data_IF_415557815318
#
_entry.id   IF_415557815318
#
_cell.length_a   1.000
_cell.length_b   1.000
_cell.length_c   1.000
_cell.angle_alpha   90.00
_cell.angle_beta   90.00
_cell.angle_gamma   90.00
#
_symmetry.space_group_name_H-M   'P 1'
#
loop_
_entity.id
_entity.type
_entity.pdbx_description
1 polymer ?
#
# COMPACT_ATOMS: atom_id res chain seq x y z
N UNK A 1 -2.06 -38.73 -21.73
CA UNK A 1 -1.84 -38.96 -20.31
C UNK A 1 0.01 -39.55 -20.36
N UNK A 2 0.52 -38.32 -19.68
CA UNK A 2 2.24 -38.33 -19.99
C UNK A 2 2.55 -39.23 -18.37
N UNK A 3 4.21 -39.51 -18.48
CA UNK A 3 4.50 -40.27 -18.03
C UNK A 3 5.39 -39.26 -17.28
N UNK A 4 5.45 -39.04 -15.65
CA UNK A 4 6.25 -38.16 -15.32
C UNK A 4 7.24 -39.55 -14.31
N UNK A 5 8.33 -39.10 -14.50
CA UNK A 5 9.87 -39.81 -14.28
C UNK A 5 10.46 -38.68 -12.75
N UNK A 6 10.78 -39.16 -11.63
CA UNK A 6 11.12 -38.60 -10.78
C UNK A 6 12.64 -39.47 -10.62
N UNK A 7 13.88 -39.05 -11.06
CA UNK A 7 15.11 -39.26 -10.70
C UNK A 7 15.87 -39.16 -9.36
N UNK A 8 16.39 -39.84 -9.01
CA UNK A 8 17.46 -39.74 -7.64
C UNK A 8 18.53 -40.22 -7.77
N UNK A 9 19.79 -39.50 -8.07
CA UNK A 9 20.99 -40.14 -8.06
C UNK A 9 22.12 -40.13 -6.73
N UNK A 10 22.86 -41.09 -6.40
CA UNK A 10 23.48 -42.11 -5.71
C UNK A 10 23.77 -40.53 -4.14
N UNK A 11 23.97 -39.61 -5.02
CA UNK A 11 24.33 -38.48 -4.01
C UNK A 11 23.33 -37.97 -3.30
N UNK A 12 22.13 -38.28 -3.54
CA UNK A 12 20.89 -37.67 -3.09
C UNK A 12 20.26 -36.96 -4.09
N UNK A 13 20.77 -36.04 -4.96
CA UNK A 13 20.02 -34.77 -5.86
C UNK A 13 18.99 -35.77 -6.85
N UNK A 14 18.04 -34.62 -7.07
CA UNK A 14 16.79 -35.25 -7.71
C UNK A 14 16.38 -34.17 -8.89
N UNK A 15 15.81 -35.12 -10.02
CA UNK A 15 15.63 -34.35 -10.87
C UNK A 15 13.83 -34.78 -11.49
N UNK A 16 12.96 -34.08 -11.84
CA UNK A 16 12.16 -34.40 -12.37
C UNK A 16 11.92 -34.69 -14.08
N UNK A 17 11.64 -35.18 -15.17
CA UNK A 17 11.09 -35.25 -16.50
C UNK A 17 9.70 -35.80 -16.38
N UNK A 18 8.72 -34.18 -17.40
CA UNK A 18 7.43 -34.41 -16.97
C UNK A 18 6.86 -34.48 -18.69
N UNK A 19 7.42 -34.54 -19.39
CA UNK A 19 7.19 -34.39 -20.82
C UNK A 19 5.92 -33.62 -21.21
N UNK A 20 4.64 -33.71 -21.60
CA UNK A 20 3.62 -33.28 -21.65
C UNK A 20 3.18 -33.27 -20.76
N UNK A 21 3.14 -33.54 -19.36
CA UNK A 21 2.15 -33.33 -18.19
C UNK A 21 1.44 -31.96 -18.41
N UNK A 22 0.42 -32.42 -17.59
CA UNK A 22 -0.39 -31.23 -17.85
C UNK A 22 -1.55 -31.25 -16.68
N UNK A 23 -2.17 -30.34 -16.39
CA UNK A 23 -3.53 -30.00 -15.35
C UNK A 23 -4.83 -30.54 -15.50
N UNK A 24 -4.96 -30.33 -16.98
CA UNK A 24 -6.48 -30.71 -18.04
C UNK A 24 -7.16 -32.22 -17.13
N UNK A 25 -6.34 -32.96 -16.91
CA UNK A 25 -7.43 -34.18 -15.79
C UNK A 25 -6.19 -34.01 -14.53
N UNK A 26 -6.25 -33.07 -13.61
CA UNK A 26 -5.25 -32.77 -12.41
C UNK A 26 -4.26 -33.54 -12.16
N UNK A 27 -3.20 -33.88 -13.27
CA UNK A 27 -1.98 -34.30 -12.82
C UNK A 27 -1.01 -34.08 -12.61
N UNK A 28 -1.18 -32.40 -12.68
CA UNK A 28 0.01 -31.60 -11.68
C UNK A 28 -0.64 -31.52 -10.50
N UNK A 29 -1.42 -31.05 -10.19
CA UNK A 29 -2.46 -31.20 -8.80
C UNK A 29 -2.08 -32.34 -8.13
N UNK A 30 -2.86 -33.47 -8.40
CA UNK A 30 -2.74 -34.50 -7.98
C UNK A 30 -1.38 -34.84 -7.88
N UNK A 31 -0.44 -34.87 -8.29
CA UNK A 31 1.09 -35.93 -8.39
C UNK A 31 1.94 -34.59 -7.76
N UNK A 32 1.99 -33.28 -7.80
CA UNK A 32 3.08 -32.53 -7.07
C UNK A 32 3.53 -32.33 -5.96
N UNK A 33 2.66 -32.63 -4.36
CA UNK A 33 3.27 -33.25 -3.12
C UNK A 33 3.70 -34.46 -3.54
N UNK A 34 3.19 -35.35 -4.10
CA UNK A 34 3.90 -36.58 -3.69
C UNK A 34 5.11 -36.80 -4.71
N UNK A 35 5.79 -35.68 -6.23
CA UNK A 35 6.84 -35.55 -6.38
C UNK A 35 7.53 -35.34 -5.36
N UNK A 36 7.50 -33.80 -4.71
CA UNK A 36 7.80 -32.82 -4.16
C UNK A 36 9.24 -32.28 -4.52
N UNK A 37 9.80 -31.66 -3.61
CA UNK A 37 10.97 -30.70 -4.26
C UNK A 37 11.87 -31.37 -5.05
N UNK A 38 13.13 -31.00 -5.67
CA UNK A 38 13.58 -31.51 -6.87
C UNK A 38 14.70 -30.19 -7.25
N UNK A 39 16.30 -30.84 -7.45
CA UNK A 39 17.59 -29.67 -7.67
C UNK A 39 16.63 -29.57 -9.44
N UNK A 40 16.47 -30.14 -10.31
CA UNK A 40 16.39 -29.57 -11.63
C UNK A 40 14.93 -30.48 -12.37
N UNK A 41 14.68 -29.61 -12.81
CA UNK A 41 12.91 -29.73 -13.39
C UNK A 41 12.85 -29.28 -15.11
N UNK A 42 12.58 -30.60 -15.82
CA UNK A 42 12.07 -29.76 -17.23
C UNK A 42 10.42 -28.96 -16.97
N UNK A 43 10.18 -27.62 -17.80
CA UNK A 43 8.92 -27.58 -17.86
C UNK A 43 7.87 -28.96 -19.03
N UNK A 44 7.11 -28.87 -18.39
CA UNK A 44 6.41 -29.70 -18.46
C UNK A 44 5.61 -29.12 -19.91
N UNK A 45 5.30 -29.89 -20.70
CA UNK A 45 4.86 -29.60 -21.88
C UNK A 45 4.62 -28.20 -22.55
N UNK A 46 6.45 -28.25 -22.93
CA UNK A 46 7.14 -26.92 -23.65
C UNK A 46 7.00 -25.68 -23.30
N UNK A 47 6.21 -25.94 -21.58
CA UNK A 47 6.07 -23.98 -21.64
C UNK A 47 4.56 -24.04 -21.39
N UNK A 48 3.59 -24.77 -22.32
CA UNK A 48 2.54 -24.41 -22.90
C UNK A 48 1.20 -24.10 -21.60
N UNK A 49 0.10 -23.76 -22.09
CA UNK A 49 -0.40 -23.61 -21.07
C UNK A 49 -1.44 -24.99 -20.37
N UNK A 50 -2.15 -25.03 -19.58
CA UNK A 50 -2.66 -25.76 -18.70
C UNK A 50 -1.57 -26.55 -18.55
N UNK A 51 -0.40 -26.66 -18.26
CA UNK A 51 1.02 -27.16 -17.42
C UNK A 51 1.93 -26.08 -17.06
N UNK A 52 2.64 -26.67 -15.97
CA UNK A 52 3.53 -25.64 -14.76
C UNK A 52 2.74 -24.98 -14.31
N UNK A 53 1.77 -25.38 -13.33
CA UNK A 53 0.55 -24.41 -13.03
C UNK A 53 1.47 -23.64 -11.27
N UNK A 54 1.23 -22.93 -10.95
CA UNK A 54 1.96 -22.73 -10.12
C UNK A 54 2.53 -23.20 -8.52
N UNK A 55 0.88 -24.24 -8.16
CA UNK A 55 1.39 -24.89 -7.23
C UNK A 55 2.46 -26.33 -7.63
N UNK A 56 2.58 -26.76 -8.87
CA UNK A 56 3.75 -27.37 -9.57
C UNK A 56 4.77 -27.01 -9.87
N UNK A 57 4.90 -25.69 -9.77
CA UNK A 57 6.58 -25.22 -9.96
C UNK A 57 7.08 -24.76 -8.73
N UNK A 58 5.91 -24.51 -7.60
CA UNK A 58 6.41 -23.93 -6.54
C UNK A 58 6.72 -25.17 -5.18
N UNK A 59 5.97 -26.16 -5.37
CA UNK A 59 6.20 -27.87 -4.45
C UNK A 59 7.90 -28.14 -5.27
N UNK A 60 7.46 -28.49 -6.65
CA UNK A 60 9.06 -28.61 -7.12
C UNK A 60 10.31 -27.95 -6.35
N UNK A 61 10.16 -26.50 -6.68
CA UNK A 61 11.12 -25.53 -5.82
C UNK A 61 12.51 -25.87 -6.58
N UNK A 62 12.51 -25.74 -7.88
CA UNK A 62 13.60 -26.46 -8.62
C UNK A 62 14.88 -25.07 -8.63
N UNK A 63 16.12 -25.65 -8.38
CA UNK A 63 16.89 -24.93 -8.65
C UNK A 63 17.59 -24.75 -10.23
N UNK A 64 16.96 -25.52 -11.06
CA UNK A 64 16.81 -25.49 -12.53
C UNK A 64 15.79 -26.16 -12.71
N UNK A 65 15.67 -25.01 -13.91
CA UNK A 65 14.56 -25.42 -14.76
C UNK A 65 15.05 -25.87 -16.45
N UNK A 66 14.54 -26.72 -17.08
CA UNK A 66 15.13 -27.27 -18.64
C UNK A 66 14.17 -26.95 -19.19
N UNK A 67 14.18 -26.05 -20.48
CA UNK A 67 12.72 -25.06 -21.33
C UNK A 67 13.11 -26.35 -22.36
N UNK A 68 12.28 -27.17 -22.71
CA UNK A 68 12.39 -28.11 -23.70
C UNK A 68 12.33 -27.58 -25.01
N UNK A 69 12.73 -26.34 -25.66
CA UNK A 69 12.27 -25.40 -26.67
C UNK A 69 13.75 -24.72 -27.47
N UNK A 70 13.59 -24.04 -28.33
CA UNK A 70 14.31 -23.31 -28.89
C UNK A 70 14.76 -21.94 -28.26
N UNK A 71 13.78 -21.60 -27.56
CA UNK A 71 13.77 -20.00 -26.89
C UNK A 71 13.26 -20.78 -25.56
N UNK A 72 13.80 -19.89 -24.55
CA UNK A 72 12.85 -20.53 -23.11
C UNK A 72 11.91 -19.71 -22.97
N UNK A 73 10.80 -19.92 -23.21
CA UNK A 73 9.16 -19.36 -23.04
C UNK A 73 8.23 -20.37 -22.34
N UNK A 74 7.36 -19.60 -21.91
CA UNK A 74 5.98 -20.16 -21.61
C UNK A 74 5.07 -19.15 -21.84
N UNK A 75 3.89 -19.85 -21.32
CA UNK A 75 2.59 -19.23 -22.06
C UNK A 75 1.80 -18.02 -20.92
N UNK A 76 1.39 -16.98 -21.52
CA UNK A 76 0.83 -16.21 -21.04
C UNK A 76 -0.56 -15.59 -21.18
N UNK A 77 -1.03 -17.12 -21.74
CA UNK A 77 -2.80 -17.36 -21.19
C UNK A 77 -3.08 -18.04 -19.89
N UNK A 78 -4.16 -17.38 -19.47
CA UNK A 78 -4.10 -18.25 -18.58
C UNK A 78 -4.60 -19.40 -18.33
N UNK A 79 -4.48 -19.60 -17.09
CA UNK A 79 -4.04 -20.86 -16.53
C UNK A 79 -5.63 -21.24 -16.33
N UNK A 80 -6.64 -22.32 -16.44
CA UNK A 80 -7.87 -22.56 -16.53
C UNK A 80 -7.59 -23.29 -14.64
N UNK A 81 -6.84 -23.56 -14.52
CA UNK A 81 -6.96 -24.57 -13.44
C UNK A 81 -6.56 -23.86 -12.07
N UNK A 82 -5.98 -22.70 -12.14
CA UNK A 82 -5.87 -21.50 -11.43
C UNK A 82 -7.01 -20.42 -10.89
N UNK A 83 -7.13 -20.57 -8.87
CA UNK A 83 -8.01 -19.99 -8.37
C UNK A 83 -7.94 -17.91 -9.14
N UNK A 84 -7.04 -18.02 -9.38
CA UNK A 84 -6.32 -16.81 -9.67
C UNK A 84 -6.22 -16.21 -10.59
N UNK A 85 -7.10 -15.55 -11.01
CA UNK A 85 -7.31 -15.41 -12.61
C UNK A 85 -6.15 -14.45 -13.35
N UNK A 86 -5.20 -14.08 -12.97
CA UNK A 86 -4.13 -13.32 -13.26
C UNK A 86 -2.78 -14.48 -13.59
N UNK A 87 -2.60 -15.63 -12.96
CA UNK A 87 -1.85 -16.46 -12.84
C UNK A 87 -1.88 -17.78 -14.47
N UNK A 88 -0.40 -17.55 -15.13
CA UNK A 88 -0.25 -18.29 -16.14
C UNK A 88 1.11 -19.04 -15.80
N UNK A 89 1.48 -20.23 -16.56
CA UNK A 89 2.69 -20.78 -16.55
C UNK A 89 3.81 -19.30 -16.78
N UNK A 90 3.85 -18.46 -17.15
CA UNK A 90 4.56 -17.73 -16.96
C UNK A 90 4.68 -16.74 -15.77
N UNK A 91 4.15 -16.57 -15.29
CA UNK A 91 4.39 -15.59 -13.77
C UNK A 91 4.54 -16.87 -12.95
N UNK A 92 3.95 -17.97 -12.69
CA UNK A 92 4.78 -18.69 -12.10
C UNK A 92 5.93 -19.18 -12.15
N UNK A 93 6.77 -19.70 -12.97
CA UNK A 93 8.00 -19.75 -13.71
C UNK A 93 9.20 -18.46 -13.27
N UNK A 94 8.28 -17.25 -13.49
CA UNK A 94 9.42 -15.58 -13.11
C UNK A 94 9.00 -15.78 -11.70
N UNK A 95 8.18 -15.97 -11.01
CA UNK A 95 8.47 -16.08 -9.23
C UNK A 95 9.87 -17.32 -8.68
N UNK A 96 9.80 -17.94 -9.57
CA UNK A 96 11.31 -18.85 -9.13
C UNK A 96 12.23 -18.58 -10.14
N UNK A 97 12.29 -18.03 -10.73
CA UNK A 97 13.57 -17.29 -11.19
C UNK A 97 13.99 -15.91 -10.24
N UNK A 98 13.01 -15.14 -9.05
CA UNK A 98 13.30 -14.35 -8.45
C UNK A 98 14.00 -14.56 -7.69
N UNK A 99 13.45 -16.05 -6.85
CA UNK A 99 14.16 -16.94 -6.04
C UNK A 99 15.89 -17.41 -6.62
N UNK A 100 16.40 -17.14 -7.64
CA UNK A 100 17.62 -17.25 -7.87
C UNK A 100 17.00 -18.83 -8.64
N UNK A 101 16.16 -19.45 -8.88
CA UNK A 101 16.28 -20.30 -10.43
C UNK A 101 17.09 -20.07 -11.47
N UNK A 102 17.51 -20.80 -12.19
CA UNK A 102 18.12 -20.61 -13.29
C UNK A 102 17.51 -21.61 -14.38
N UNK A 103 17.27 -20.75 -15.68
CA UNK A 103 16.09 -21.30 -16.89
C UNK A 103 17.07 -21.64 -17.77
N UNK A 104 17.67 -22.76 -18.58
CA UNK A 104 18.53 -23.22 -19.76
C UNK A 104 17.15 -24.03 -20.77
N UNK A 105 17.01 -23.29 -22.28
CA UNK A 105 16.53 -23.87 -23.02
C UNK A 105 17.72 -24.31 -23.83
N UNK A 106 16.77 -25.19 -25.29
CA UNK A 106 18.24 -26.10 -26.08
C UNK A 106 18.51 -24.62 -26.93
N UNK A 107 18.00 -23.61 -27.36
CA UNK A 107 18.62 -22.33 -27.68
C UNK A 107 19.11 -21.91 -27.30
N UNK A 108 19.17 -21.32 -25.78
CA UNK A 108 20.83 -21.31 -24.95
C UNK A 108 22.20 -21.83 -25.08
N UNK A 109 22.13 -23.38 -25.40
CA UNK A 109 23.03 -24.46 -25.75
C UNK A 109 23.82 -23.73 -27.31
N UNK A 110 22.73 -24.18 -27.92
CA UNK A 110 22.91 -23.63 -29.35
C UNK A 110 24.05 -22.01 -29.25
N UNK A 111 23.22 -20.91 -28.88
CA UNK A 111 24.16 -19.92 -29.31
C UNK A 111 25.48 -19.82 -28.16
N UNK A 112 25.91 -20.77 -27.39
CA UNK A 112 26.72 -20.90 -26.74
C UNK A 112 27.99 -22.05 -27.63
N UNK A 113 27.58 -22.32 -28.43
CA UNK A 113 28.11 -23.16 -29.65
C UNK A 113 28.33 -24.95 -28.83
N UNK A 114 27.18 -25.05 -27.92
CA UNK A 114 26.94 -26.17 -27.24
C UNK A 114 26.02 -27.26 -28.08
N UNK A 115 26.14 -28.46 -28.54
CA UNK A 115 25.34 -29.69 -28.97
C UNK A 115 24.42 -30.45 -28.36
N UNK A 116 24.59 -29.69 -27.47
CA UNK A 116 23.51 -30.66 -26.09
C UNK A 116 24.15 -29.50 -24.59
N UNK A 117 22.95 -29.36 -24.07
CA UNK A 117 22.83 -28.73 -22.57
C UNK A 117 23.56 -30.54 -21.34
N UNK A 118 23.74 -30.24 -20.63
CA UNK A 118 24.16 -31.41 -20.15
C UNK A 118 24.48 -30.80 -18.33
N UNK A 119 23.32 -31.84 -17.51
CA UNK A 119 22.94 -31.55 -15.96
C UNK A 119 23.51 -32.83 -15.64
N UNK A 120 24.70 -33.18 -14.95
CA UNK A 120 24.94 -33.95 -14.11
C UNK A 120 24.31 -33.97 -12.77
N UNK A 121 23.58 -35.11 -12.44
CA UNK A 121 22.90 -35.32 -10.81
C UNK A 121 24.19 -35.69 -9.94
N UNK A 122 24.87 -36.76 -10.52
CA UNK A 122 25.89 -37.51 -10.06
C UNK A 122 27.27 -36.48 -10.15
N UNK A 123 28.41 -36.61 -9.30
CA UNK A 123 29.72 -36.11 -9.70
C UNK A 123 30.34 -36.37 -10.50
N UNK A 124 30.17 -37.35 -11.06
CA UNK A 124 30.97 -38.07 -12.30
C UNK A 124 31.25 -38.25 -13.92
N UNK A 125 29.95 -37.02 -13.86
CA UNK A 125 29.79 -36.47 -15.39
C UNK A 125 30.17 -34.70 -14.99
N UNK A 126 30.89 -34.29 -16.28
CA UNK A 126 30.84 -32.32 -16.13
C UNK A 126 29.78 -31.49 -16.52
N UNK A 127 28.88 -31.07 -15.75
CA UNK A 127 28.04 -29.78 -16.15
C UNK A 127 28.72 -29.08 -17.32
N UNK A 128 28.00 -28.60 -18.52
CA UNK A 128 28.80 -28.04 -19.49
C UNK A 128 27.74 -26.58 -19.65
N UNK A 129 27.27 -26.25 -19.05
CA UNK A 129 26.45 -24.99 -18.65
C UNK A 129 27.41 -23.84 -18.26
N UNK A 130 26.80 -23.18 -18.87
CA UNK A 130 28.19 -21.66 -18.63
C UNK A 130 28.13 -20.98 -17.55
N UNK A 131 29.07 -19.99 -17.45
CA UNK A 131 28.37 -19.72 -15.89
C UNK A 131 28.11 -17.77 -16.54
N UNK A 132 28.32 -17.41 -17.55
CA UNK A 132 27.96 -16.02 -17.78
C UNK A 132 27.38 -16.16 -19.16
N UNK A 133 25.95 -16.62 -19.41
CA UNK A 133 25.03 -16.52 -20.33
C UNK A 133 23.88 -15.49 -20.01
N UNK A 134 23.11 -15.02 -21.33
CA UNK A 134 22.17 -13.77 -21.19
C UNK A 134 20.97 -14.33 -21.51
N UNK A 135 19.99 -14.80 -20.29
CA UNK A 135 18.94 -15.61 -20.97
C UNK A 135 17.90 -14.33 -20.61
N UNK A 136 16.66 -14.76 -21.98
CA UNK A 136 15.81 -14.36 -22.50
C UNK A 136 14.55 -15.08 -22.00
N UNK A 137 13.99 -14.67 -20.96
CA UNK A 137 12.62 -15.93 -20.52
C UNK A 137 11.61 -14.70 -21.11
N UNK A 138 10.51 -15.59 -22.31
CA UNK A 138 9.72 -15.11 -22.61
C UNK A 138 8.21 -15.59 -22.74
N UNK A 139 7.43 -14.14 -22.67
CA UNK A 139 5.89 -14.77 -22.46
C UNK A 139 5.35 -14.83 -23.88
N UNK A 140 4.35 -16.11 -23.96
CA UNK A 140 3.98 -16.22 -25.60
C UNK A 140 2.61 -16.35 -25.27
N UNK A 141 1.55 -15.61 -26.21
CA UNK A 141 0.01 -16.52 -26.63
C UNK A 141 -0.26 -16.89 -27.08
N UNK A 142 -1.14 -17.79 -27.28
CA UNK A 142 -1.93 -19.05 -27.78
C UNK A 142 -2.27 -18.88 -29.77
N UNK A 143 -2.31 -17.33 -29.81
CA UNK A 143 -2.93 -16.91 -30.67
C UNK A 143 -2.10 -16.26 -31.79
N UNK A 144 -0.52 -16.85 -31.65
CA UNK A 144 0.71 -16.28 -32.07
C UNK A 144 0.52 -15.14 -32.01
N UNK A 145 0.03 -13.78 -31.03
CA UNK A 145 0.53 -12.26 -31.03
C UNK A 145 1.75 -12.65 -29.69
N UNK A 146 2.72 -12.35 -30.11
CA UNK A 146 3.67 -12.39 -29.30
C UNK A 146 3.44 -10.98 -28.73
N UNK A 147 3.74 -11.33 -27.32
CA UNK A 147 3.91 -10.06 -26.37
C UNK A 147 5.31 -10.32 -25.62
N UNK A 148 6.13 -9.68 -26.28
CA UNK A 148 7.85 -10.35 -25.92
C UNK A 148 7.69 -9.39 -24.89
N UNK A 149 7.91 -9.87 -23.24
CA UNK A 149 8.13 -9.76 -22.48
C UNK A 149 9.33 -10.65 -22.07
N UNK A 150 10.56 -9.59 -22.07
CA UNK A 150 11.78 -10.08 -22.38
C UNK A 150 11.98 -10.28 -21.08
N UNK A 151 12.32 -11.19 -19.89
CA UNK A 151 13.03 -10.85 -18.92
C UNK A 151 14.83 -11.76 -19.58
N UNK A 152 15.21 -10.52 -19.24
CA UNK A 152 17.13 -11.12 -19.18
C UNK A 152 18.10 -10.94 -17.77
N UNK A 153 18.28 -12.45 -17.68
CA UNK A 153 18.77 -12.68 -16.28
C UNK A 153 20.15 -12.87 -16.65
N UNK A 154 21.39 -12.25 -15.98
CA UNK A 154 22.37 -12.37 -16.23
C UNK A 154 22.93 -13.36 -15.10
N UNK A 155 23.93 -14.32 -14.56
CA UNK A 155 24.60 -15.55 -13.78
C UNK A 155 24.93 -14.88 -12.85
N UNK A 156 24.02 -15.11 -12.19
CA UNK A 156 23.55 -14.67 -10.48
C UNK A 156 22.62 -13.36 -9.99
N UNK A 157 21.80 -12.66 -10.99
CA UNK A 157 20.58 -12.11 -10.41
C UNK A 157 20.44 -11.51 -11.96
N UNK A 158 19.08 -11.07 -11.95
CA UNK A 158 18.45 -10.14 -13.16
C UNK A 158 19.33 -9.04 -13.61
N UNK A 159 18.98 -8.83 -15.22
CA UNK A 159 19.58 -7.77 -15.34
C UNK A 159 18.50 -7.32 -15.96
N UNK A 160 17.33 -6.84 -16.08
CA UNK A 160 16.37 -6.38 -16.94
C UNK A 160 16.77 -5.82 -18.35
N UNK A 161 16.76 -6.55 -19.51
CA UNK A 161 17.65 -6.16 -20.34
C UNK A 161 16.11 -5.77 -21.56
N UNK A 162 16.33 -4.72 -22.38
CA UNK A 162 15.92 -4.32 -23.83
C UNK A 162 14.36 -4.32 -24.40
N UNK A 163 13.51 -4.52 -23.48
CA UNK A 163 12.19 -4.40 -23.99
C UNK A 163 11.51 -3.02 -23.03
N UNK A 164 11.08 -2.28 -23.62
CA UNK A 164 10.50 -0.84 -22.76
C UNK A 164 9.77 -0.92 -21.82
N UNK A 165 10.23 -1.36 -20.79
CA UNK A 165 9.61 -1.38 -19.45
C UNK A 165 9.33 0.24 -19.06
N UNK A 166 7.92 0.59 -19.18
CA UNK A 166 7.80 1.93 -18.62
C UNK A 166 8.32 2.45 -17.08
N UNK A 167 9.08 1.95 -16.60
CA UNK A 167 9.35 2.15 -15.42
C UNK A 167 8.12 1.78 -14.41
N UNK A 168 8.28 1.59 -13.02
CA UNK A 168 7.16 1.87 -12.21
C UNK A 168 5.71 2.35 -12.56
N UNK A 169 4.72 1.77 -12.70
CA UNK A 169 3.31 2.37 -13.14
C UNK A 169 2.32 1.90 -12.83
N UNK A 170 1.24 2.16 -12.27
CA UNK A 170 -0.23 2.41 -12.26
C UNK A 170 -0.94 1.36 -13.13
N UNK A 171 -1.77 0.46 -12.78
CA UNK A 171 -2.26 -0.61 -13.72
C UNK A 171 -3.72 -0.35 -13.84
N UNK A 172 -4.95 0.31 -14.21
CA UNK A 172 -6.48 -0.32 -14.10
C UNK A 172 -6.84 -1.86 -14.47
N UNK A 173 -7.10 -2.75 -13.13
CA UNK A 173 -7.97 -3.96 -13.78
C UNK A 173 -9.41 -4.02 -13.13
N UNK A 174 -10.33 -4.47 -13.57
CA UNK A 174 -11.69 -4.94 -12.82
C UNK A 174 -12.09 -3.78 -11.95
N UNK A 175 -12.11 -2.28 -12.35
CA UNK A 175 -12.52 -1.41 -11.55
C UNK A 175 -11.60 -0.80 -10.04
N UNK A 176 -10.42 -1.11 -10.15
CA UNK A 176 -9.23 -1.06 -9.11
C UNK A 176 -8.32 -0.92 -9.89
N UNK A 177 -7.60 0.29 -8.96
CA UNK A 177 -5.83 0.81 -9.73
C UNK A 177 -5.64 -0.14 -8.83
N UNK A 178 -4.06 -0.61 -9.81
CA UNK A 178 -3.26 -1.09 -8.68
C UNK A 178 -1.49 -0.43 -8.93
N UNK A 179 -0.54 -0.86 -8.65
CA UNK A 179 0.79 -0.36 -8.56
C UNK A 179 1.88 -1.51 -8.87
N UNK A 180 3.03 -1.02 -9.82
CA UNK A 180 3.50 -2.15 -10.39
C UNK A 180 4.31 -2.07 -10.30
N UNK A 181 5.99 -2.17 -9.59
CA UNK A 181 7.25 -1.33 -9.34
C UNK A 181 8.06 -2.44 -10.49
N UNK A 182 9.30 -1.65 -10.90
CA UNK A 182 10.16 -2.17 -12.16
C UNK A 182 10.75 -2.96 -12.42
N UNK A 183 9.75 -4.29 -11.05
CA UNK A 183 9.96 -5.90 -11.29
C UNK A 183 8.43 -6.62 -12.20
N UNK A 184 7.83 -5.32 -12.22
CA UNK A 184 6.30 -5.77 -12.51
C UNK A 184 5.70 -6.33 -11.51
N UNK A 185 6.02 -6.51 -10.27
CA UNK A 185 5.18 -7.17 -8.93
C UNK A 185 4.62 -5.83 -8.40
N UNK A 186 2.89 -6.63 -8.41
CA UNK A 186 2.08 -6.38 -7.71
C UNK A 186 2.48 -5.42 -6.38
N UNK A 187 2.28 -4.11 -5.94
CA UNK A 187 2.97 -4.05 -4.70
C UNK A 187 1.72 -3.68 -3.83
N UNK A 188 2.11 -3.67 -1.97
CA UNK A 188 0.92 -3.43 -1.20
C UNK A 188 1.43 -2.56 0.07
N UNK A 189 0.57 -1.90 0.81
CA UNK A 189 0.79 -0.75 1.88
C UNK A 189 1.92 0.15 1.08
N UNK A 190 2.13 1.49 1.46
CA UNK A 190 2.97 2.62 0.94
C UNK A 190 3.40 2.60 0.11
N UNK A 191 3.25 3.53 -0.91
CA UNK A 191 4.29 3.59 -2.30
C UNK A 191 4.48 5.12 -2.63
N UNK A 192 5.53 5.62 -2.63
CA UNK A 192 5.47 6.78 -3.72
C UNK A 192 5.80 6.81 -5.26
N UNK A 193 5.03 7.80 -5.45
CA UNK A 193 4.96 8.18 -6.73
C UNK A 193 4.17 9.44 -7.52
N UNK A 194 5.05 10.01 -8.09
CA UNK A 194 5.33 11.36 -8.31
C UNK A 194 5.47 12.41 -7.60
N UNK A 195 5.97 11.95 -6.58
CA UNK A 195 5.99 13.09 -5.20
C UNK A 195 4.66 13.01 -4.42
N UNK A 196 3.54 12.05 -4.70
CA UNK A 196 2.77 11.94 -3.53
C UNK A 196 2.89 10.34 -2.85
N UNK A 197 1.96 9.91 -2.21
CA UNK A 197 2.08 9.29 -1.62
C UNK A 197 0.78 8.00 -1.76
N UNK A 198 0.95 6.65 -1.67
CA UNK A 198 -0.65 6.13 -1.98
C UNK A 198 -0.64 4.63 -1.40
N UNK A 199 -1.67 4.28 -0.98
CA UNK A 199 -1.74 2.93 0.05
C UNK A 199 -2.41 2.21 -0.64
N UNK A 200 -1.87 0.56 -0.57
CA UNK A 200 -2.35 -0.42 -1.38
C UNK A 200 -2.62 -1.05 -0.67
N UNK A 201 -4.14 -1.87 -0.30
CA UNK A 201 -4.58 -2.97 0.35
C UNK A 201 -3.96 -4.39 -0.08
N UNK A 202 -4.04 -5.62 1.13
CA UNK A 202 -3.60 -6.64 0.75
C UNK A 202 -3.62 -7.10 -0.28
N UNK A 203 -4.89 -7.17 -1.55
CA UNK A 203 -4.91 -7.50 -2.80
C UNK A 203 -4.14 -6.44 -3.32
N UNK A 204 -3.59 -5.60 -3.49
CA UNK A 204 -2.83 -4.57 -3.74
C UNK A 204 -3.78 -3.27 -4.53
N UNK A 205 -4.57 -3.27 -4.23
CA UNK A 205 -5.95 -2.85 -4.84
C UNK A 205 -5.30 -1.24 -4.01
N UNK A 206 -5.41 -0.25 -4.82
CA UNK A 206 -5.46 1.41 -4.33
C UNK A 206 -6.42 1.94 -3.53
N UNK A 207 -6.02 2.30 -2.32
CA UNK A 207 -7.27 2.81 -0.79
C UNK A 207 -7.87 4.33 -1.54
N UNK A 208 -8.79 4.54 -1.60
CA UNK A 208 -8.74 6.40 -1.28
C UNK A 208 -9.77 6.16 0.07
N UNK A 209 -10.20 7.88 0.66
CA UNK A 209 -10.43 7.68 1.51
C UNK A 209 -9.60 7.51 3.01
N UNK A 210 -10.13 7.08 4.19
CA UNK A 210 -9.52 6.36 5.53
C UNK A 210 -9.08 5.37 5.74
N UNK A 211 -7.58 5.23 5.95
CA UNK A 211 -6.54 4.26 5.91
C UNK A 211 -6.22 4.11 7.47
N UNK A 212 -6.37 3.32 8.00
CA UNK A 212 -5.66 3.14 9.58
C UNK A 212 -4.43 1.94 9.31
N UNK A 213 -3.07 2.53 9.95
CA UNK A 213 -1.92 1.84 10.08
C UNK A 213 -1.70 1.83 11.00
N UNK A 214 -1.48 0.46 12.16
CA UNK A 214 -1.11 0.50 13.92
C UNK A 214 -1.98 1.36 14.23
N UNK A 215 -2.04 2.40 14.98
CA UNK A 215 -2.67 3.32 15.68
C UNK A 215 -3.05 4.83 14.57
N UNK A 216 -2.67 4.65 13.74
CA UNK A 216 -2.40 6.23 13.05
C UNK A 216 -3.28 6.42 11.89
N UNK A 217 -4.43 7.05 11.54
CA UNK A 217 -4.82 7.64 10.56
C UNK A 217 -4.65 8.65 9.51
N UNK A 218 -5.20 7.95 7.72
CA UNK A 218 -4.43 8.81 7.67
C UNK A 218 -5.34 8.97 6.12
N UNK A 219 -5.69 9.91 5.36
CA UNK A 219 -6.31 10.15 4.44
C UNK A 219 -6.10 10.08 2.82
N UNK A 220 -6.87 9.63 2.10
CA UNK A 220 -6.54 9.22 0.70
C UNK A 220 -7.73 10.03 -0.05
N UNK A 221 -7.14 10.65 -0.74
CA UNK A 221 -8.15 11.46 -1.89
C UNK A 221 -8.94 10.42 -2.67
N UNK A 222 -9.42 11.13 -3.97
CA UNK A 222 -10.39 9.86 -4.45
C UNK A 222 -9.55 9.90 -6.07
N UNK A 223 -7.93 10.76 -5.70
CA UNK A 223 -6.81 10.23 -6.94
C UNK A 223 -6.09 9.03 -6.28
N UNK A 224 -6.37 8.95 -4.99
CA UNK A 224 -5.37 8.00 -4.24
C UNK A 224 -4.43 8.43 -3.40
N UNK A 225 -4.03 9.77 -3.48
CA UNK A 225 -2.83 10.91 -2.79
C UNK A 225 -3.41 11.03 -1.80
N UNK A 226 -2.26 10.55 -0.57
CA UNK A 226 -2.12 11.30 0.80
C UNK A 226 -2.42 11.92 0.65
N UNK A 227 -3.40 13.26 1.41
CA UNK A 227 -3.51 14.32 1.82
C UNK A 227 -2.81 14.49 3.16
N UNK A 228 -2.78 16.32 3.29
CA UNK A 228 -1.85 16.96 3.98
C UNK A 228 -2.52 18.06 4.32
N UNK A 229 -2.54 18.39 5.78
CA UNK A 229 -3.73 19.88 5.77
C UNK A 229 -5.26 20.14 6.25
N UNK A 230 -5.61 20.55 5.79
CA UNK A 230 -7.09 20.20 5.64
C UNK A 230 -8.07 19.24 5.00
N UNK A 231 -8.63 18.95 5.77
CA UNK A 231 -9.26 17.96 4.82
C UNK A 231 -10.95 17.84 5.23
N UNK A 232 -11.67 17.70 4.39
CA UNK A 232 -13.22 17.55 4.44
C UNK A 232 -13.80 15.97 3.96
N UNK A 233 -14.13 15.38 5.49
CA UNK A 233 -15.44 14.94 4.61
C UNK A 233 -16.59 14.42 5.11
N UNK A 234 -17.33 14.59 3.99
CA UNK A 234 -18.74 15.03 4.10
C UNK A 234 -18.92 16.43 5.33
N UNK A 235 -19.51 16.63 6.25
CA UNK A 235 -19.51 17.94 6.72
C UNK A 235 -18.99 18.36 7.60
N UNK A 236 -17.59 16.92 7.97
CA UNK A 236 -16.75 16.86 9.11
C UNK A 236 -15.50 17.32 8.25
N UNK A 237 -14.70 18.31 9.50
CA UNK A 237 -13.18 18.53 8.96
C UNK A 237 -12.25 17.72 10.30
N UNK A 238 -10.99 17.82 9.34
CA UNK A 238 -10.50 16.77 10.11
C UNK A 238 -8.84 17.28 9.11
N UNK A 239 -7.90 17.49 10.07
CA UNK A 239 -6.35 18.16 9.69
C UNK A 239 -4.99 16.84 9.63
N UNK A 240 -4.41 16.72 8.68
CA UNK A 240 -3.22 15.44 8.57
C UNK A 240 -2.12 16.60 8.90
N UNK A 241 -1.37 16.01 9.47
CA UNK A 241 0.04 16.23 9.53
C UNK A 241 0.74 16.33 7.93
N UNK A 242 2.24 16.90 7.92
CA UNK A 242 2.90 17.19 6.50
C UNK A 242 3.39 15.77 6.21
N UNK A 243 3.13 14.56 6.94
CA UNK A 243 3.53 12.86 6.97
C UNK A 243 2.07 12.48 6.74
N UNK A 244 0.90 13.13 6.82
CA UNK A 244 -0.08 12.43 6.47
C UNK A 244 -0.72 12.02 7.53
N UNK A 245 -0.66 12.24 8.69
CA UNK A 245 -0.64 11.33 9.60
C UNK A 245 -2.20 12.39 10.73
N UNK A 246 -3.36 12.22 10.79
CA UNK A 246 -4.52 12.65 11.61
C UNK A 246 -3.66 13.52 12.75
N UNK A 247 -4.37 14.45 13.17
CA UNK A 247 -3.91 15.13 14.24
C UNK A 247 -5.27 15.03 14.76
N UNK A 248 -5.04 15.39 16.34
CA UNK A 248 -6.47 15.24 17.74
C UNK A 248 -5.74 16.39 18.25
N UNK A 249 -6.63 16.95 19.22
CA UNK A 249 -6.22 18.44 20.01
C UNK A 249 -6.44 19.84 19.13
N UNK A 250 -5.03 20.64 19.94
CA UNK A 250 -4.71 21.82 19.54
C UNK A 250 -3.68 21.60 18.28
N UNK A 251 -4.34 22.35 17.12
CA UNK A 251 -3.63 22.36 15.82
C UNK A 251 -3.57 24.43 15.98
N UNK A 252 -2.36 24.83 15.47
CA UNK A 252 -1.91 25.90 14.51
C UNK A 252 -2.44 25.84 13.08
N UNK A 253 -2.93 26.79 12.45
CA UNK A 253 -2.95 26.69 10.96
C UNK A 253 -3.69 28.22 10.34
N UNK A 254 -2.65 28.64 9.60
CA UNK A 254 -2.93 30.17 9.25
C UNK A 254 -3.09 31.52 9.99
N UNK A 255 -2.42 31.31 11.16
CA UNK A 255 -2.50 31.99 11.73
C UNK A 255 -3.48 31.92 12.81
N UNK A 256 -4.56 31.18 13.03
CA UNK A 256 -5.62 30.94 13.92
C UNK A 256 -5.32 29.56 14.69
N UNK A 257 -5.87 28.96 15.82
CA UNK A 257 -5.79 27.93 16.61
C UNK A 257 -7.11 27.11 16.15
N UNK A 258 -7.10 26.08 16.00
CA UNK A 258 -8.05 24.89 15.99
C UNK A 258 -8.39 23.71 16.96
N UNK A 259 -9.44 23.11 17.56
CA UNK A 259 -9.03 22.17 18.52
C UNK A 259 -9.59 21.22 17.22
N UNK A 260 -8.90 19.89 17.52
CA UNK A 260 -9.70 18.49 16.99
C UNK A 260 -10.13 17.74 17.97
N UNK A 261 -10.71 16.95 17.80
CA UNK A 261 -11.72 15.54 18.61
C UNK A 261 -10.69 14.39 19.03
N UNK A 262 -11.29 13.77 19.55
CA UNK A 262 -10.50 12.42 20.01
C UNK A 262 -10.15 11.87 18.70
N UNK A 263 -11.29 11.74 17.90
CA UNK A 263 -11.77 10.81 16.04
C UNK A 263 -11.15 11.72 15.38
N UNK A 264 -10.40 13.30 15.88
CA UNK A 264 -10.04 14.27 14.73
C UNK A 264 -11.20 14.54 14.17
N UNK A 265 -12.13 15.39 14.36
CA UNK A 265 -12.99 15.78 13.97
C UNK A 265 -12.93 17.42 14.73
N UNK A 266 -12.50 18.35 13.69
CA UNK A 266 -12.94 20.05 14.07
C UNK A 266 -13.78 20.17 14.94
N UNK A 267 -13.38 21.08 15.95
CA UNK A 267 -14.61 21.49 16.77
C UNK A 267 -15.26 22.62 16.43
N UNK A 268 -16.63 22.93 16.70
CA UNK A 268 -17.21 24.05 16.58
C UNK A 268 -17.78 25.19 17.84
N UNK A 269 -18.19 25.94 18.47
CA UNK A 269 -18.92 26.21 19.89
C UNK A 269 -18.03 26.22 21.10
N UNK A 270 -18.55 25.87 22.13
CA UNK A 270 -17.66 25.60 23.30
C UNK A 270 -17.01 23.91 23.42
N UNK A 271 -15.55 24.04 23.77
CA UNK A 271 -14.78 23.17 24.02
C UNK A 271 -13.81 23.19 25.87
N UNK A 272 -13.81 22.03 26.43
CA UNK A 272 -13.22 21.97 27.29
C UNK A 272 -11.77 21.56 27.16
N UNK A 273 -10.30 22.45 27.53
CA UNK A 273 -9.04 21.70 27.57
C UNK A 273 -8.53 21.63 29.10
N UNK A 274 -8.27 20.51 29.02
CA UNK A 274 -8.08 20.76 30.77
C UNK A 274 -9.17 21.48 31.85
N UNK A 275 -8.56 22.08 32.33
CA UNK A 275 -9.27 23.31 33.22
C UNK A 275 -10.15 24.67 32.95
N UNK A 276 -10.01 24.54 31.35
CA UNK A 276 -10.07 26.07 30.97
C UNK A 276 -11.01 25.23 30.01
N UNK A 277 -11.89 26.42 29.96
CA UNK A 277 -13.14 26.29 28.42
C UNK A 277 -12.59 27.17 27.08
N UNK A 278 -13.15 27.21 26.17
CA UNK A 278 -12.73 27.83 24.87
C UNK A 278 -14.02 27.68 23.86
N UNK A 279 -13.88 29.12 23.50
CA UNK A 279 -14.94 28.69 22.33
C UNK A 279 -14.08 28.97 20.91
N UNK A 280 -15.03 27.93 19.55
CA UNK A 280 -14.49 27.61 18.37
C UNK A 280 -15.85 28.21 17.92
N UNK A 281 -15.13 28.74 16.72
CA UNK A 281 -16.22 29.50 15.61
C UNK A 281 -16.82 28.48 15.27
N UNK A 282 -17.84 28.91 14.13
CA UNK A 282 -18.45 27.98 12.89
C UNK A 282 -17.35 27.34 11.79
N UNK A 283 -16.31 28.20 11.71
CA UNK A 283 -15.33 27.80 11.00
C UNK A 283 -14.10 27.49 11.38
N UNK A 284 -14.41 27.02 13.07
CA UNK A 284 -13.41 26.08 13.56
C UNK A 284 -12.31 27.14 14.35
N UNK A 285 -12.63 28.61 14.32
CA UNK A 285 -11.18 29.02 14.16
C UNK A 285 -11.62 29.62 15.91
N UNK A 286 -10.58 29.54 16.71
CA UNK A 286 -10.44 29.70 18.64
C UNK A 286 -10.68 31.17 18.37
N UNK A 287 -11.85 31.59 19.15
CA UNK A 287 -12.35 33.39 19.48
C UNK A 287 -11.72 33.68 20.82
N UNK A 288 -11.08 34.67 20.69
CA UNK A 288 -10.29 35.77 21.63
C UNK A 288 -11.20 37.21 22.21
N UNK A 289 -11.33 37.88 23.27
CA UNK A 289 -12.54 38.67 23.19
C UNK A 289 -13.64 38.10 23.66
N UNK A 290 -15.02 39.13 23.03
CA UNK A 290 -15.89 39.13 23.34
C UNK A 290 -16.75 38.12 22.45
N UNK A 291 -17.27 37.20 22.94
CA UNK A 291 -18.70 36.29 22.59
C UNK A 291 -19.85 35.79 22.53
N UNK A 292 -20.47 36.28 21.66
CA UNK A 292 -22.07 36.38 22.32
C UNK A 292 -22.44 34.68 21.49
N UNK A 293 -23.16 34.29 22.33
CA UNK A 293 -23.58 32.55 22.12
C UNK A 293 -25.37 32.27 22.89
N UNK A 294 -25.90 32.53 21.99
CA UNK A 294 -27.63 32.58 22.83
C UNK A 294 -27.63 33.75 22.91
N UNK A 295 -28.57 34.32 23.99
CA UNK A 295 -28.95 35.70 24.77
C UNK A 295 -27.36 35.76 25.54
N UNK A 296 -26.47 34.96 25.95
CA UNK A 296 -25.51 35.39 26.67
C UNK A 296 -24.13 35.98 26.11
N UNK A 297 -23.28 36.58 26.99
CA UNK A 297 -22.32 37.40 26.09
C UNK A 297 -20.84 36.75 27.40
N UNK A 298 -19.84 36.12 26.58
CA UNK A 298 -17.94 35.73 27.25
C UNK A 298 -17.21 36.30 26.83
N UNK A 299 -16.59 36.39 27.84
CA UNK A 299 -15.34 36.75 27.41
C UNK A 299 -13.64 36.02 27.81
N UNK A 300 -13.54 36.00 26.23
CA UNK A 300 -12.24 34.87 26.27
C UNK A 300 -10.65 35.72 26.04
N UNK A 301 -9.88 35.32 27.03
CA UNK A 301 -8.69 35.85 27.34
C UNK A 301 -8.11 35.81 25.82
N UNK A 302 -6.50 36.66 26.11
CA UNK A 302 -5.73 36.29 24.49
C UNK A 302 -5.47 34.90 24.25
N UNK A 303 -5.35 33.74 25.28
CA UNK A 303 -4.90 32.11 25.28
C UNK A 303 -5.87 31.66 24.54
N UNK A 304 -7.27 32.69 24.58
CA UNK A 304 -8.50 31.67 24.10
C UNK A 304 -9.70 31.01 25.47
N UNK A 305 -8.62 31.32 26.71
CA UNK A 305 -9.62 30.47 27.80
C UNK A 305 -10.50 31.75 28.64
N UNK A 306 -11.87 30.97 28.68
CA UNK A 306 -12.98 31.79 29.11
C UNK A 306 -12.78 32.39 30.09
N UNK A 307 -13.24 33.70 30.77
CA UNK A 307 -12.63 34.43 31.57
C UNK A 307 -13.71 34.54 33.10
N UNK A 308 -13.82 33.97 34.04
CA UNK A 308 -14.81 34.63 35.20
C UNK A 308 -14.12 35.87 35.80
N UNK A 309 -15.06 36.42 36.49
CA UNK A 309 -14.65 37.44 37.52
C UNK A 309 -14.46 38.84 36.77
N UNK A 310 -14.13 39.95 37.00
CA UNK A 310 -13.83 41.40 36.46
C UNK A 310 -12.90 40.98 35.15
N UNK A 311 -13.56 41.94 34.58
CA UNK A 311 -12.58 42.09 32.99
C UNK A 311 -13.04 44.02 32.86
N UNK A 312 -11.58 44.47 32.56
CA UNK A 312 -11.92 45.36 31.71
C UNK A 312 -11.70 45.36 30.52
N UNK A 313 -12.49 46.32 29.55
CA UNK A 313 -12.46 46.30 28.39
C UNK A 313 -12.76 47.56 27.95
N UNK A 314 -12.23 48.23 26.33
CA UNK A 314 -12.47 49.55 26.14
C UNK A 314 -12.78 50.84 26.88
N UNK A 315 -12.09 50.81 28.14
CA UNK A 315 -11.99 51.40 29.34
C UNK A 315 -12.67 51.49 30.36
N UNK A 316 -14.15 50.16 30.17
CA UNK A 316 -14.94 49.51 31.28
C UNK A 316 -14.75 48.91 31.88
N UNK A 317 -15.69 48.51 32.83
CA UNK A 317 -15.23 47.39 34.12
C UNK A 317 -16.79 46.47 33.44
N UNK A 318 -16.66 44.94 33.51
CA UNK A 318 -17.61 44.09 33.38
C UNK A 318 -17.05 43.13 34.43
N UNK A 319 -18.36 42.25 34.86
CA UNK A 319 -18.16 40.63 35.55
C UNK A 319 -18.47 39.75 35.11
N UNK A 320 -17.97 38.88 34.98
CA UNK A 320 -18.43 37.38 33.83
C UNK A 320 -18.75 36.50 35.52
N UNK A 321 -20.04 36.24 35.27
CA UNK A 321 -20.08 34.80 36.57
C UNK A 321 -19.58 33.66 36.78
N UNK A 322 -19.78 32.67 37.42
CA UNK A 322 -18.38 31.48 37.44
C UNK A 322 -19.15 30.36 36.19
N UNK A 323 -20.11 30.43 35.66
CA UNK A 323 -20.24 30.00 33.94
C UNK A 323 -19.74 30.34 32.80
N UNK A 324 -19.07 31.72 33.61
CA UNK A 324 -18.51 33.06 32.30
C UNK A 324 -19.78 34.15 31.60
N UNK A 325 -20.96 33.74 31.85
CA UNK A 325 -21.93 34.88 31.32
C UNK A 325 -21.86 36.02 31.56
N UNK A 326 -21.87 37.27 30.84
CA UNK A 326 -21.74 38.54 31.41
C UNK A 326 -23.12 39.02 32.34
N UNK A 327 -22.64 39.31 32.95
CA UNK A 327 -23.65 40.07 34.66
C UNK A 327 -24.34 41.47 34.00
N UNK A 328 -25.72 41.61 33.65
CA UNK A 328 -26.13 42.86 33.99
C UNK A 328 -26.99 43.28 34.83
N UNK A 329 -26.91 42.73 35.87
CA UNK A 329 -27.90 43.01 37.37
C UNK A 329 -26.65 43.20 38.25
N UNK A 330 -27.56 43.85 39.39
CA UNK A 330 -26.38 44.43 40.39
C UNK A 330 -25.53 43.23 41.29
N UNK A 331 -24.11 43.42 41.17
CA UNK A 331 -23.27 42.25 42.08
C UNK A 331 -22.91 42.80 43.58
N UNK A 332 -23.48 41.84 44.37
CA UNK A 332 -23.17 42.25 46.03
C UNK A 332 -21.83 41.61 46.09
N UNK A 333 -20.88 42.09 46.80
CA UNK A 333 -19.37 41.83 47.32
C UNK A 333 -19.17 42.61 48.61
N UNK A 334 -19.33 41.78 49.70
CA UNK A 334 -19.46 41.95 50.40
C UNK A 334 -20.89 43.17 51.28
N UNK A 335 -19.95 44.31 51.59
CA UNK A 335 -21.18 45.81 51.67
C UNK A 335 -21.03 46.67 50.24
N UNK A 336 -20.57 45.84 49.35
CA UNK A 336 -20.39 46.94 48.39
C UNK A 336 -21.43 46.28 47.09
N UNK A 337 -22.29 47.35 46.60
CA UNK A 337 -22.92 46.77 45.29
C UNK A 337 -22.59 47.40 44.27
N UNK A 338 -22.38 46.83 43.02
CA UNK A 338 -21.77 47.23 41.81
C UNK A 338 -23.17 47.46 41.09
N UNK A 339 -22.98 48.21 40.07
CA UNK A 339 -24.43 48.44 39.47
C UNK A 339 -24.13 48.04 37.92
N UNK A 340 -24.78 47.20 37.07
CA UNK A 340 -24.65 47.39 35.45
C UNK A 340 -25.39 47.88 34.94
N UNK A 341 -25.35 48.26 33.59
CA UNK A 341 -26.28 48.80 32.66
C UNK A 341 -26.93 47.42 31.77
N UNK A 342 -27.99 47.71 30.85
CA UNK A 342 -28.17 46.48 30.03
C UNK A 342 -27.10 46.23 28.73
N UNK A 343 -25.74 46.72 28.61
CA UNK A 343 -24.74 46.08 28.13
C UNK A 343 -23.63 45.41 28.94
N UNK A 344 -23.84 45.44 30.21
CA UNK A 344 -23.13 45.02 30.76
C UNK A 344 -21.75 45.62 31.51
N UNK A 345 -21.98 46.78 31.32
CA UNK A 345 -21.06 47.53 31.54
C UNK A 345 -21.12 48.26 33.16
N UNK A 346 -20.00 48.32 33.86
CA UNK A 346 -20.28 48.65 35.21
C UNK A 346 -20.71 50.45 35.57
N UNK A 347 -21.43 50.75 35.97
CA UNK A 347 -22.32 52.21 36.38
C UNK A 347 -21.14 52.33 37.45
N UNK A 348 -20.09 53.85 37.24
CA UNK A 348 -20.08 54.75 37.98
C UNK A 348 -20.34 55.02 39.28
N UNK A 349 -19.80 54.28 40.21
CA UNK A 349 -20.25 54.85 41.81
C UNK A 349 -20.15 56.56 41.96
#
# INVERSE_FOLDING_TARGET
MSLVVKLKASNGRTAVIGGDFDDFLHGESDYAHRIGKVDVASLNHHGYWGSNTQEWISILDAKILLCPNKFSYSSLNKDPFQKDEEICSFNSIKKQLYKGTRIFSAGDGSDAGLDAVVIALDNELTNNIPNNFKHNFVGVYSNGNYYEKIISLVSGGMIAGSGSYQGERWRFSSGKWYYLNSDGLKQTGWIKYGGAWYYLSEDGAMKIGWVKEGNTWYYLGEDGAMMTGWVKDGDTWYFMNSNGAMRTGWIKSGGAWYYLGEDGSMATGWIKSGSAWYYMSISGDMRTGWVKDGDDWYFMNSNGSMRTGWVKSGGEWYYLNSDGSMRTDDLSEGNKIYRFNENGSMLAS
#
